data_IF_386039470531
#
_entry.id   IF_386039470531
#
_cell.length_a   1.000
_cell.length_b   1.000
_cell.length_c   1.000
_cell.angle_alpha   90.00
_cell.angle_beta   90.00
_cell.angle_gamma   90.00
#
_symmetry.space_group_name_H-M   'P 1'
#
loop_
_entity.id
_entity.type
_entity.pdbx_description
1 polymer ?
#
# COMPACT_ATOMS: atom_id res chain seq x y z
N UNK A 1 27.70 -18.22 9.83
CA UNK A 1 26.58 -17.67 10.62
C UNK A 1 25.28 -17.91 9.82
N UNK A 2 24.24 -18.35 10.18
CA UNK A 2 22.97 -18.17 8.92
C UNK A 2 22.24 -16.79 10.10
N UNK A 3 23.01 -15.50 8.87
CA UNK A 3 22.10 -14.28 8.98
C UNK A 3 20.62 -14.31 8.65
N UNK A 4 19.76 -13.84 9.86
CA UNK A 4 18.77 -13.55 10.07
C UNK A 4 18.28 -12.78 9.51
N UNK A 5 17.40 -12.93 8.39
CA UNK A 5 16.67 -11.90 7.71
C UNK A 5 15.53 -11.44 8.99
N UNK A 6 15.96 -9.12 8.65
CA UNK A 6 14.53 -8.84 9.53
C UNK A 6 13.89 -7.69 8.57
N UNK A 7 13.12 -7.85 8.94
CA UNK A 7 12.20 -6.48 8.74
C UNK A 7 12.82 -5.46 8.21
N UNK A 8 12.58 -5.10 6.95
CA UNK A 8 12.59 -3.79 6.50
C UNK A 8 11.63 -2.93 5.86
N UNK A 9 11.61 -1.65 6.50
CA UNK A 9 10.60 -0.49 6.24
C UNK A 9 11.37 0.96 5.72
N UNK A 10 10.99 1.20 4.64
CA UNK A 10 11.71 2.17 4.14
C UNK A 10 10.45 2.84 3.99
N UNK A 11 10.60 4.26 4.00
CA UNK A 11 9.56 5.73 3.86
C UNK A 11 9.89 6.74 3.30
N UNK A 12 9.12 6.79 2.28
CA UNK A 12 9.49 8.02 1.54
C UNK A 12 8.44 9.55 1.61
N UNK A 13 9.16 10.50 2.09
CA UNK A 13 7.95 11.27 2.28
C UNK A 13 7.25 11.78 0.67
N UNK A 14 5.98 12.41 1.10
CA UNK A 14 5.46 13.06 -0.32
C UNK A 14 6.02 13.86 -1.29
N UNK A 15 7.27 14.72 -1.01
CA UNK A 15 8.23 15.26 -2.06
C UNK A 15 8.98 14.10 -2.33
N UNK A 16 9.42 12.96 -1.69
CA UNK A 16 10.28 12.05 -2.88
C UNK A 16 9.65 11.27 -3.44
N UNK A 17 8.32 10.78 -3.25
CA UNK A 17 7.29 9.86 -3.91
C UNK A 17 6.94 10.44 -5.46
N UNK A 18 6.96 11.94 -5.15
CA UNK A 18 5.88 12.82 -6.65
C UNK A 18 5.01 12.04 -6.80
N UNK A 19 3.83 11.77 -5.96
CA UNK A 19 2.79 10.69 -6.36
C UNK A 19 1.67 11.78 -6.46
N UNK A 20 1.10 10.70 -7.79
CA UNK A 20 -0.12 12.04 -8.81
C UNK A 20 -1.17 11.35 -8.37
N UNK A 21 -2.11 11.85 -8.35
CA UNK A 21 -3.72 11.33 -8.21
C UNK A 21 -4.61 11.32 -9.18
N UNK A 22 -4.86 9.96 -9.56
CA UNK A 22 -5.74 9.75 -11.00
C UNK A 22 -7.35 9.72 -10.69
N UNK A 23 -7.95 10.00 -11.49
CA UNK A 23 -9.39 9.16 -11.36
C UNK A 23 -9.86 8.59 -12.55
N UNK A 24 -10.44 7.82 -12.44
CA UNK A 24 -11.53 7.16 -13.47
C UNK A 24 -12.27 7.83 -14.18
N UNK A 25 -12.60 7.90 -15.84
CA UNK A 25 -13.59 8.85 -16.18
C UNK A 25 -14.99 9.19 -15.47
N UNK A 26 -15.35 7.99 -14.57
CA UNK A 26 -16.43 8.26 -13.93
C UNK A 26 -16.43 8.57 -12.62
N UNK A 27 -15.05 9.22 -12.03
CA UNK A 27 -14.85 9.63 -10.88
C UNK A 27 -14.84 8.16 -9.46
N UNK A 28 -15.33 7.19 -10.14
CA UNK A 28 -15.30 6.30 -9.36
C UNK A 28 -14.46 5.41 -8.07
N UNK A 29 -13.28 5.40 -9.18
CA UNK A 29 -11.76 5.27 -9.14
C UNK A 29 -10.55 6.27 -8.47
N UNK A 30 -10.22 5.95 -7.43
CA UNK A 30 -8.91 6.88 -6.66
C UNK A 30 -7.55 5.90 -7.43
N UNK A 31 -6.51 6.79 -7.86
CA UNK A 31 -5.30 5.56 -8.73
C UNK A 31 -4.40 6.83 -7.63
N UNK A 32 -3.20 6.12 -7.02
CA UNK A 32 -1.99 7.05 -7.01
C UNK A 32 -0.79 6.51 -7.66
N UNK A 33 -0.16 7.10 -8.17
CA UNK A 33 0.90 6.73 -8.85
C UNK A 33 2.37 7.27 -8.77
N UNK A 34 3.44 7.08 -8.78
CA UNK A 34 4.71 7.46 -8.44
C UNK A 34 6.06 6.29 -7.75
N UNK A 35 6.60 6.86 -7.61
CA UNK A 35 7.96 6.64 -6.97
C UNK A 35 7.53 5.36 -5.42
N UNK A 36 7.94 4.24 -5.71
CA UNK A 36 7.38 3.12 -4.17
C UNK A 36 8.63 3.08 -3.66
N UNK A 37 9.94 2.77 -4.52
CA UNK A 37 11.39 2.11 -3.88
C UNK A 37 11.84 3.00 -4.94
N UNK A 38 13.34 3.61 -4.21
CA UNK A 38 14.77 3.46 -4.37
C UNK A 38 15.72 2.51 -4.27
N UNK A 39 16.70 3.19 -5.47
CA UNK A 39 17.62 2.29 -5.75
C UNK A 39 18.98 3.03 -5.71
N UNK A 40 20.45 2.57 -5.09
CA UNK A 40 21.62 3.35 -5.05
C UNK A 40 21.51 4.38 -4.48
N UNK A 41 20.88 4.68 -3.72
CA UNK A 41 20.65 6.01 -2.73
C UNK A 41 20.31 5.54 -1.28
N UNK A 42 21.02 6.26 -0.53
CA UNK A 42 21.12 6.17 1.07
C UNK A 42 19.85 6.60 1.46
N UNK A 43 18.71 5.92 2.45
CA UNK A 43 17.62 6.23 2.31
C UNK A 43 17.53 6.95 3.59
N UNK A 44 16.41 7.24 4.67
CA UNK A 44 16.19 7.68 5.66
C UNK A 44 17.07 6.96 6.77
N UNK A 45 16.67 5.55 6.69
CA UNK A 45 17.31 4.70 8.14
C UNK A 45 18.55 4.84 7.38
N UNK A 46 19.60 4.79 6.46
CA UNK A 46 20.89 4.87 6.26
C UNK A 46 21.15 3.47 5.61
N UNK A 47 20.23 2.68 5.26
CA UNK A 47 20.70 1.98 3.96
C UNK A 47 20.16 2.20 2.95
N UNK A 48 20.70 1.16 1.88
CA UNK A 48 21.55 1.35 0.39
C UNK A 48 20.78 0.31 -0.32
N UNK A 49 19.78 -0.01 -0.91
CA UNK A 49 19.61 -0.95 -1.88
C UNK A 49 19.96 -0.69 -3.14
N UNK A 50 21.09 -2.19 -3.49
CA UNK A 50 21.63 -1.95 -5.17
C UNK A 50 20.43 -2.10 -6.09
N UNK A 51 20.70 -1.35 -7.22
CA UNK A 51 19.82 -1.57 -8.07
C UNK A 51 19.72 -2.82 -8.72
N UNK A 52 19.85 -3.75 -7.97
CA UNK A 52 20.04 -5.70 -8.44
C UNK A 52 18.42 -6.17 -7.65
N UNK A 53 18.35 -5.32 -6.18
CA UNK A 53 17.79 -6.05 -5.63
C UNK A 53 16.53 -5.46 -5.11
N UNK A 54 16.20 -3.71 -5.76
CA UNK A 54 15.27 -3.44 -6.45
C UNK A 54 14.80 -3.79 -7.59
N UNK A 55 15.36 -4.18 -8.57
CA UNK A 55 14.75 -4.89 -10.12
C UNK A 55 14.83 -6.46 -9.70
N UNK A 56 15.29 -6.65 -8.96
CA UNK A 56 14.24 -8.55 -8.75
C UNK A 56 12.92 -8.21 -8.02
N UNK A 57 13.40 -7.19 -6.65
CA UNK A 57 11.99 -7.21 -6.19
C UNK A 57 10.69 -6.54 -6.83
N UNK A 58 10.84 -5.58 -8.11
CA UNK A 58 9.94 -5.29 -9.02
C UNK A 58 9.49 -6.45 -10.33
N UNK A 59 10.83 -7.15 -10.64
CA UNK A 59 10.12 -8.36 -11.37
C UNK A 59 8.96 -9.16 -10.37
N UNK A 60 9.85 -9.80 -9.52
CA UNK A 60 9.05 -10.75 -8.26
C UNK A 60 7.70 -10.13 -8.41
N UNK A 61 7.41 -9.04 -7.82
CA UNK A 61 6.41 -8.55 -7.63
C UNK A 61 5.09 -7.82 -9.05
N UNK A 62 5.44 -8.12 -10.38
CA UNK A 62 4.83 -8.15 -11.33
C UNK A 62 4.34 -9.51 -11.67
N UNK A 63 5.12 -10.76 -10.96
CA UNK A 63 4.60 -12.26 -11.00
C UNK A 63 3.34 -12.45 -9.94
N UNK A 64 3.50 -11.94 -8.62
CA UNK A 64 2.60 -12.00 -7.83
C UNK A 64 1.53 -10.95 -7.81
N UNK A 65 1.57 -9.69 -9.01
CA UNK A 65 0.48 -8.97 -9.20
C UNK A 65 -0.17 -9.83 -10.27
N UNK A 66 0.09 -10.32 -11.43
CA UNK A 66 -0.52 -11.14 -12.44
C UNK A 66 -1.41 -12.20 -11.55
N UNK A 67 -0.79 -13.05 -11.09
CA UNK A 67 -1.43 -14.51 -10.33
C UNK A 67 -2.24 -14.35 -9.22
N UNK A 68 -2.17 -13.12 -8.30
CA UNK A 68 -3.18 -12.52 -7.20
C UNK A 68 -3.96 -11.35 -7.48
N UNK A 69 -3.85 -11.17 -8.90
CA UNK A 69 -4.73 -9.89 -9.04
C UNK A 69 -4.72 -8.42 -8.64
N UNK A 70 -3.02 -8.27 -7.86
CA UNK A 70 -2.42 -7.01 -7.76
C UNK A 70 -1.82 -7.47 -6.08
N UNK A 71 -1.02 -6.42 -5.22
CA UNK A 71 -0.59 -6.60 -4.24
C UNK A 71 -1.40 -5.59 -3.00
N UNK A 72 -1.96 -6.47 -2.22
CA UNK A 72 -2.93 -5.22 -1.15
C UNK A 72 -1.92 -4.38 -0.03
N UNK A 73 -1.91 -3.03 -0.03
CA UNK A 73 -0.89 -2.74 0.93
C UNK A 73 -2.11 -1.70 2.19
N UNK A 74 -1.77 -1.37 3.55
CA UNK A 74 -2.66 -0.83 3.96
C UNK A 74 -2.13 0.64 4.45
N UNK A 75 -3.71 1.17 4.68
CA UNK A 75 -3.30 2.79 5.51
C UNK A 75 -2.25 2.16 6.82
N UNK A 76 -1.31 3.60 6.60
CA UNK A 76 -0.32 3.14 8.09
C UNK A 76 0.21 1.71 7.23
N UNK A 77 1.60 1.69 7.94
CA UNK A 77 2.44 0.79 8.44
C UNK A 77 2.87 -0.05 9.37
N UNK A 78 2.36 -1.36 9.87
CA UNK A 78 2.49 -1.94 10.84
C UNK A 78 4.21 -2.68 11.20
N UNK A 79 4.21 -3.04 12.72
CA UNK A 79 5.68 -3.41 12.72
C UNK A 79 5.44 -4.78 12.20
N UNK A 80 5.14 -5.59 11.47
CA UNK A 80 4.83 -6.71 10.58
C UNK A 80 4.73 -7.20 9.30
N UNK A 81 5.79 -8.14 9.21
CA UNK A 81 5.15 -8.68 7.51
C UNK A 81 4.19 -9.31 6.78
N UNK A 82 3.29 -9.42 8.08
CA UNK A 82 1.87 -9.83 7.44
C UNK A 82 0.84 -8.96 7.12
N UNK A 83 0.33 -8.88 6.05
CA UNK A 83 -0.97 -7.99 5.73
C UNK A 83 -1.96 -8.23 7.03
N UNK A 84 -2.31 -6.89 7.65
CA UNK A 84 -3.78 -6.75 8.32
C UNK A 84 -5.17 -6.81 7.22
N UNK A 85 -5.87 -7.56 6.61
CA UNK A 85 -7.00 -7.47 6.02
C UNK A 85 -8.29 -6.48 6.58
N UNK A 86 -8.10 -5.76 7.73
CA UNK A 86 -8.64 -4.94 8.13
C UNK A 86 -7.95 -3.18 7.90
N UNK A 87 -6.90 -3.22 7.43
CA UNK A 87 -5.82 -2.46 7.22
C UNK A 87 -5.77 -1.72 5.78
N UNK A 88 -6.00 -3.17 5.28
CA UNK A 88 -6.09 -2.68 3.39
C UNK A 88 -6.41 -1.75 3.33
N UNK A 89 -5.87 -0.49 2.31
CA UNK A 89 -6.35 0.97 1.85
C UNK A 89 -6.61 0.60 0.47
N UNK A 90 -5.88 -0.29 0.05
CA UNK A 90 -5.01 0.17 -1.26
C UNK A 90 -5.18 -1.54 -2.07
N UNK A 91 -4.78 -1.38 -3.35
CA UNK A 91 -4.20 -2.53 -4.39
C UNK A 91 -3.16 -2.22 -5.37
N UNK A 92 -1.91 -2.34 -5.24
CA UNK A 92 -0.87 -2.27 -5.91
C UNK A 92 -1.19 -3.11 -7.40
N UNK A 93 -1.36 -2.65 -8.65
CA UNK A 93 -1.63 -3.00 -9.68
C UNK A 93 -0.68 -3.11 -10.73
N UNK A 94 0.07 -2.23 -11.16
CA UNK A 94 1.45 -1.93 -11.56
C UNK A 94 2.89 -1.62 -10.81
N UNK A 95 4.05 -2.79 -10.73
CA UNK A 95 5.81 -1.78 -10.44
C UNK A 95 6.42 -2.13 -12.16
N UNK A 96 7.13 -0.65 -11.65
CA UNK A 96 8.11 -0.99 -13.14
C UNK A 96 9.39 -0.03 -12.62
N UNK A 97 10.35 -0.35 -13.32
CA UNK A 97 11.94 0.25 -12.90
C UNK A 97 11.65 1.62 -14.07
N UNK A 98 12.35 2.87 -13.21
CA UNK A 98 12.53 3.91 -14.52
C UNK A 98 14.01 4.34 -13.98
N UNK A 99 14.89 4.16 -14.55
CA UNK A 99 16.60 4.36 -14.05
C UNK A 99 16.53 3.61 -12.65
N UNK A 100 16.92 4.59 -11.28
CA UNK A 100 17.00 4.25 -10.28
C UNK A 100 16.09 3.78 -9.24
N UNK A 101 14.78 4.15 -10.00
CA UNK A 101 13.79 4.29 -9.26
C UNK A 101 12.25 3.46 -9.40
N UNK A 102 11.69 2.47 -8.95
CA UNK A 102 10.89 1.55 -9.07
C UNK A 102 9.43 2.64 -8.60
N UNK A 103 9.23 2.78 -9.68
CA UNK A 103 7.52 3.78 -9.76
C UNK A 103 6.24 1.73 -10.01
N UNK A 104 5.36 2.77 -8.80
CA UNK A 104 4.07 1.60 -8.78
C UNK A 104 2.84 3.01 -8.98
N UNK A 105 1.76 2.14 -9.89
CA UNK A 105 0.33 2.10 -9.79
C UNK A 105 -0.47 1.67 -8.67
N UNK A 106 -1.05 1.96 -7.85
CA UNK A 106 -2.03 1.27 -6.77
C UNK A 106 -3.61 2.54 -7.03
N UNK A 107 -4.80 1.23 -6.54
CA UNK A 107 -6.00 1.58 -6.34
C UNK A 107 -6.31 1.83 -5.44
N UNK A 108 -6.82 2.66 -4.82
CA UNK A 108 -7.90 3.04 -3.55
C UNK A 108 -8.97 2.14 -3.40
N UNK A 109 -8.80 1.35 -2.79
CA UNK A 109 -10.08 0.48 -2.29
C UNK A 109 -11.47 0.83 -1.44
N UNK A 110 -12.58 0.60 -1.49
CA UNK A 110 -13.99 0.90 -0.67
C UNK A 110 -13.71 0.32 0.43
N UNK A 111 -12.87 -0.14 0.99
CA UNK A 111 -12.47 -0.58 2.35
C UNK A 111 -12.64 0.57 3.24
N UNK A 112 -13.00 0.02 4.77
CA UNK A 112 -12.84 1.66 5.59
C UNK A 112 -11.81 2.45 5.73
N UNK A 113 -10.44 1.65 5.88
CA UNK A 113 -9.27 2.53 5.54
C UNK A 113 -9.19 3.06 3.74
N UNK A 114 -9.29 2.24 3.09
CA UNK A 114 -9.11 3.21 1.95
C UNK A 114 -9.94 4.52 1.55
N UNK A 115 -11.31 4.27 2.20
CA UNK A 115 -12.11 5.68 2.05
C UNK A 115 -11.70 6.22 2.80
N UNK A 116 -10.86 6.65 4.33
CA UNK A 116 -10.50 7.18 5.36
C UNK A 116 -8.95 8.16 4.18
N UNK A 117 -8.35 6.94 3.43
CA UNK A 117 -6.83 7.36 2.67
C UNK A 117 -7.47 8.11 1.61
N UNK A 118 -8.50 8.19 0.69
CA UNK A 118 -9.38 8.92 -0.52
C UNK A 118 -9.83 10.08 0.37
N UNK A 119 -10.02 10.52 1.38
CA UNK A 119 -10.99 11.23 1.22
C UNK A 119 -9.76 12.17 2.24
N UNK A 120 -8.42 12.11 3.04
CA UNK A 120 -6.97 12.72 3.03
C UNK A 120 -6.71 13.22 1.82
N UNK A 121 -6.93 12.44 1.10
CA UNK A 121 -6.23 12.52 -0.02
C UNK A 121 -7.51 13.55 -1.26
N UNK A 122 -8.02 13.67 -1.16
CA UNK A 122 -9.75 14.98 -1.76
C UNK A 122 -9.47 15.83 -0.91
N UNK A 123 -9.11 15.88 0.60
CA UNK A 123 -8.84 17.19 1.25
C UNK A 123 -7.44 17.69 0.83
N UNK A 124 -6.77 16.80 0.27
CA UNK A 124 -5.42 17.89 -0.11
C UNK A 124 -4.07 17.56 1.03
N UNK A 125 -4.53 16.55 1.32
CA UNK A 125 -3.41 15.57 2.86
C UNK A 125 -2.49 15.01 1.80
N UNK A 126 -1.14 16.04 1.76
CA UNK A 126 0.28 14.83 0.58
C UNK A 126 0.59 13.58 1.83
N UNK A 127 0.11 12.68 1.37
CA UNK A 127 0.79 11.09 1.69
C UNK A 127 2.26 10.93 0.88
N UNK A 128 2.80 10.03 2.06
CA UNK A 128 4.18 9.75 1.70
C UNK A 128 3.86 8.04 1.31
N UNK A 129 4.52 7.41 1.24
CA UNK A 129 4.77 5.63 0.63
C UNK A 129 5.88 5.18 1.46
N UNK A 130 5.72 3.65 2.01
CA UNK A 130 6.12 3.05 2.96
C UNK A 130 6.67 1.68 2.59
N UNK A 131 7.48 1.40 2.23
CA UNK A 131 7.57 0.00 1.28
C UNK A 131 8.41 -0.79 2.17
N UNK A 132 7.51 -2.40 2.77
CA UNK A 132 7.83 -2.93 3.43
C UNK A 132 8.55 -4.33 2.63
N UNK A 133 9.40 -5.39 3.62
CA UNK A 133 9.92 -6.60 3.20
C UNK A 133 11.03 -6.58 3.84
N UNK A 134 11.31 -8.00 3.52
CA UNK A 134 12.47 -8.71 4.27
C UNK A 134 13.86 -8.85 3.86
N UNK A 135 14.78 -9.07 4.52
CA UNK A 135 16.29 -8.88 3.90
C UNK A 135 17.42 -8.72 5.10
N UNK A 136 18.28 -8.77 4.20
CA UNK A 136 20.15 -8.52 5.06
C UNK A 136 20.36 -7.31 4.83
N UNK A 137 21.03 -6.93 6.35
CA UNK A 137 21.60 -5.39 6.30
C UNK A 137 23.29 -5.54 6.70
N UNK A 138 24.31 -5.18 6.04
CA UNK A 138 25.89 -5.52 6.13
C UNK A 138 25.83 -3.80 6.91
N UNK A 139 27.31 -4.18 7.68
CA UNK A 139 27.73 -3.19 8.63
C UNK A 139 27.91 -1.65 7.95
N UNK A 140 28.08 -1.74 6.47
CA UNK A 140 27.78 -0.09 5.93
C UNK A 140 26.38 0.53 5.08
N UNK A 141 25.40 -0.52 5.86
CA UNK A 141 24.00 -0.28 5.57
C UNK A 141 23.38 -0.95 4.29
N UNK A 142 24.63 -1.83 3.71
CA UNK A 142 24.21 -1.97 2.46
C UNK A 142 23.07 -3.12 2.41
N UNK A 143 22.26 -3.48 1.92
CA UNK A 143 21.12 -4.47 1.75
C UNK A 143 21.30 -6.13 0.76
N UNK A 144 21.03 -6.61 1.15
CA UNK A 144 20.61 -7.95 0.22
C UNK A 144 19.88 -9.01 0.90
N UNK A 145 19.66 -9.37 -0.42
CA UNK A 145 18.37 -11.02 -0.13
C UNK A 145 17.14 -9.96 0.13
N UNK A 146 16.70 -9.10 -0.70
CA UNK A 146 15.62 -8.46 -0.27
C UNK A 146 14.56 -9.16 -0.83
N UNK A 147 13.69 -9.23 -0.17
CA UNK A 147 12.07 -10.17 -0.33
C UNK A 147 10.87 -8.96 0.06
N UNK A 148 10.62 -8.36 -1.25
CA UNK A 148 9.44 -7.05 -0.98
C UNK A 148 8.23 -7.78 -0.78
N UNK A 149 7.69 -7.11 -0.01
CA UNK A 149 6.23 -7.90 0.69
C UNK A 149 5.16 -6.66 -0.22
N UNK A 150 5.36 -5.38 0.50
CA UNK A 150 4.10 -4.25 0.07
C UNK A 150 4.73 -3.03 -0.37
N UNK A 151 3.81 -2.07 -0.04
CA UNK A 151 3.82 -0.90 0.08
C UNK A 151 2.84 -0.10 0.42
N UNK A 152 2.87 0.37 1.52
CA UNK A 152 2.01 1.30 2.27
C UNK A 152 1.84 2.68 1.77
N UNK A 153 0.53 3.20 2.68
CA UNK A 153 -0.15 4.46 2.33
C UNK A 153 0.54 5.39 3.77
N UNK A 154 1.24 5.57 3.80
CA UNK A 154 1.75 6.64 5.02
C UNK A 154 1.13 8.27 5.12
N UNK A 155 0.63 8.88 6.47
CA UNK A 155 0.41 10.09 6.51
C UNK A 155 1.90 10.89 7.22
N UNK A 156 2.05 11.54 6.74
CA UNK A 156 3.23 12.20 7.48
C UNK A 156 2.36 13.50 8.69
N UNK A 157 2.55 13.10 9.54
CA UNK A 157 2.31 14.33 10.87
C UNK A 157 3.80 15.52 10.53
N UNK A 158 3.38 16.21 9.98
CA UNK A 158 4.18 17.93 10.49
C UNK A 158 4.59 17.98 11.54
N UNK A 159 5.82 17.18 11.88
CA UNK A 159 6.82 18.07 12.32
C UNK A 159 8.01 17.32 12.79
N UNK A 160 9.42 17.84 12.81
CA UNK A 160 10.08 16.73 13.85
C UNK A 160 10.13 16.91 15.22
N UNK A 161 9.30 17.33 15.87
CA UNK A 161 9.17 17.22 17.44
C UNK A 161 7.23 17.08 17.94
N UNK A 162 6.82 16.38 16.79
CA UNK A 162 5.55 16.40 16.68
C UNK A 162 5.76 14.53 16.92
N UNK A 163 5.14 14.01 17.72
CA UNK A 163 5.34 12.21 18.33
C UNK A 163 3.81 12.08 17.06
N UNK A 164 4.58 11.13 15.87
CA UNK A 164 3.51 10.33 14.57
C UNK A 164 3.18 9.72 15.38
N UNK A 165 2.01 9.63 15.70
CA UNK A 165 0.78 8.43 16.17
C UNK A 165 0.58 8.19 14.39
N UNK A 166 0.31 6.96 14.27
CA UNK A 166 -0.35 5.94 13.26
C UNK A 166 -1.52 6.96 13.48
N UNK A 167 -1.77 6.86 11.99
CA UNK A 167 -3.45 7.13 11.04
C UNK A 167 -4.24 6.55 12.32
N UNK A 168 -3.95 4.93 12.46
CA UNK A 168 -4.89 4.36 13.33
C UNK A 168 -5.41 4.65 14.24
N UNK A 169 -3.85 4.71 15.05
CA UNK A 169 -3.68 4.69 16.63
C UNK A 169 -4.29 6.29 16.73
N UNK A 170 -4.16 7.54 15.98
CA UNK A 170 -4.80 8.89 16.12
C UNK A 170 -6.39 8.62 15.82
N UNK A 171 -6.74 7.91 15.23
CA UNK A 171 -7.77 7.30 15.00
C UNK A 171 -8.60 6.90 15.89
N UNK A 172 -7.99 5.53 16.97
CA UNK A 172 -8.26 5.22 18.21
C UNK A 172 -8.36 5.96 19.63
N UNK A 173 -7.35 7.23 19.49
CA UNK A 173 -7.13 8.28 20.49
C UNK A 173 -8.64 9.21 20.18
N UNK A 174 -8.50 9.34 19.30
CA UNK A 174 -9.69 10.24 18.95
C UNK A 174 -11.23 10.49 19.74
N UNK A 175 -11.55 11.36 20.40
CA UNK A 175 -12.69 11.36 20.66
C UNK A 175 -13.74 10.69 19.76
N UNK A 176 -13.76 11.28 18.65
CA UNK A 176 -14.94 10.70 17.60
C UNK A 176 -14.36 9.44 16.64
N UNK A 177 -13.07 9.16 16.83
CA UNK A 177 -12.41 8.53 15.85
C UNK A 177 -13.18 6.39 15.64
N UNK A 178 -14.25 6.53 16.47
CA UNK A 178 -15.28 5.42 16.50
C UNK A 178 -16.27 5.57 15.55
N UNK A 179 -16.74 7.23 15.65
CA UNK A 179 -17.72 6.99 14.82
C UNK A 179 -17.20 7.77 13.66
N UNK A 180 -15.76 7.93 13.30
CA UNK A 180 -15.35 7.88 11.72
C UNK A 180 -15.07 6.36 11.08
N UNK A 181 -14.25 5.30 11.66
CA UNK A 181 -14.31 4.16 11.65
C UNK A 181 -16.32 3.61 11.07
N UNK A 182 -16.75 3.66 12.66
CA UNK A 182 -18.12 3.47 12.26
C UNK A 182 -18.59 4.20 10.86
N UNK A 183 -19.02 4.85 10.50
CA UNK A 183 -19.21 5.46 9.55
C UNK A 183 -18.52 5.23 8.13
N UNK A 184 -17.32 4.61 8.37
CA UNK A 184 -16.53 4.28 6.83
C UNK A 184 -17.26 3.16 6.81
N UNK A 185 -17.12 1.87 8.11
CA UNK A 185 -17.81 0.58 7.76
C UNK A 185 -19.31 1.47 7.24
N UNK A 186 -19.99 1.87 7.46
CA UNK A 186 -21.38 1.90 7.16
C UNK A 186 -21.64 2.72 5.95
N UNK A 187 -20.94 3.62 5.61
CA UNK A 187 -20.79 4.03 4.01
C UNK A 187 -20.33 3.26 2.68
N UNK A 188 -20.59 1.87 3.38
CA UNK A 188 -19.89 0.19 2.70
C UNK A 188 -21.55 -0.36 2.56
N UNK A 189 -22.26 -0.45 3.32
CA UNK A 189 -23.49 -0.99 3.60
C UNK A 189 -24.49 -0.21 2.61
N UNK A 190 -24.41 0.38 1.00
CA UNK A 190 -25.42 0.21 0.54
C UNK A 190 -26.10 -1.25 0.08
N UNK A 191 -26.68 -1.39 0.67
CA UNK A 191 -27.41 -3.23 0.77
C UNK A 191 -27.58 -3.41 -0.17
N UNK A 192 -28.41 -2.61 -1.49
CA UNK A 192 -29.18 -3.04 -2.23
C UNK A 192 -27.56 -3.06 -3.49
N UNK A 193 -26.42 -2.44 -3.43
CA UNK A 193 -25.48 -2.79 -4.27
C UNK A 193 -24.65 -3.62 -4.35
N UNK A 194 -24.64 -4.12 -2.65
CA UNK A 194 -23.94 -5.34 -2.13
C UNK A 194 -24.46 -6.38 -2.62
N UNK A 195 -26.21 -6.57 -2.41
CA UNK A 195 -26.47 -7.94 -2.95
C UNK A 195 -26.71 -7.90 -4.52
N UNK A 196 -26.62 -7.16 -4.81
CA UNK A 196 -26.69 -7.35 -6.86
C UNK A 196 -25.33 -7.95 -6.96
N UNK A 197 -24.12 -6.90 -6.51
CA UNK A 197 -22.65 -7.29 -6.45
C UNK A 197 -22.72 -9.14 -6.44
N UNK A 198 -22.95 -9.26 -5.05
CA UNK A 198 -23.06 -10.89 -4.82
C UNK A 198 -23.83 -11.40 -5.45
N UNK A 199 -25.06 -10.98 -6.22
CA UNK A 199 -25.48 -12.23 -7.02
C UNK A 199 -24.93 -12.11 -8.18
N UNK A 200 -24.18 -11.05 -8.97
CA UNK A 200 -23.11 -11.08 -10.32
C UNK A 200 -22.14 -11.96 -10.05
N UNK A 201 -21.85 -11.58 -9.28
CA UNK A 201 -20.29 -13.08 -8.95
C UNK A 201 -21.08 -14.21 -8.96
N UNK A 202 -21.92 -14.54 -7.63
CA UNK A 202 -22.13 -15.91 -7.90
C UNK A 202 -22.61 -16.49 -9.41
N UNK A 203 -23.49 -15.37 -10.05
CA UNK A 203 -23.85 -16.15 -11.12
C UNK A 203 -23.06 -16.18 -12.12
N UNK A 204 -21.83 -15.15 -12.55
CA UNK A 204 -20.59 -15.25 -12.93
C UNK A 204 -19.82 -16.57 -12.59
N UNK A 205 -19.41 -17.03 -11.13
CA UNK A 205 -19.34 -18.31 -10.80
C UNK A 205 -19.78 -19.20 -11.42
N UNK A 206 -21.10 -19.55 -11.33
CA UNK A 206 -22.05 -20.56 -11.68
C UNK A 206 -22.49 -21.08 -12.70
N UNK A 207 -22.07 -19.51 -14.28
CA UNK A 207 -22.01 -19.65 -15.20
C UNK A 207 -20.45 -19.71 -16.68
N UNK A 208 -19.66 -19.09 -15.83
CA UNK A 208 -18.27 -19.75 -15.54
C UNK A 208 -17.14 -19.89 -14.98
N UNK A 209 -17.60 -21.19 -14.98
CA UNK A 209 -15.91 -22.28 -15.04
C UNK A 209 -16.48 -23.79 -14.64
N UNK A 210 -17.91 -23.67 -14.39
CA UNK A 210 -18.42 -25.22 -14.20
C UNK A 210 -18.96 -25.99 -14.52
N UNK A 211 -20.11 -24.82 -15.46
CA UNK A 211 -20.99 -25.42 -16.11
C UNK A 211 -20.73 -25.73 -17.72
N UNK A 212 -19.75 -26.71 -17.62
CA UNK A 212 -19.64 -27.63 -18.93
C UNK A 212 -19.00 -29.05 -18.45
N UNK A 213 -19.97 -30.01 -17.70
CA UNK A 213 -19.62 -31.12 -18.18
C UNK A 213 -20.50 -31.61 -19.67
#
# INVERSE_FOLDING_TARGET
MSMSSILLIEELQPSECNLIQESSQDGKSLWLSGIFMQADLKNRNGRNYPLSEIAAAVEGSKNRITEQNGIMGELDHPQSLQINLDRVSHVITELWMQGNNAFGKAKLLNTPMGQIAQELIKSGVKVGVSSRGAGNVNESGGVTGFNFITVDIVAQPSAPNAYPGSVYESLQLAKNGHNIVTLAEQVRHDDAAQKYLKKEIMKWLSEGLFAKR
#
